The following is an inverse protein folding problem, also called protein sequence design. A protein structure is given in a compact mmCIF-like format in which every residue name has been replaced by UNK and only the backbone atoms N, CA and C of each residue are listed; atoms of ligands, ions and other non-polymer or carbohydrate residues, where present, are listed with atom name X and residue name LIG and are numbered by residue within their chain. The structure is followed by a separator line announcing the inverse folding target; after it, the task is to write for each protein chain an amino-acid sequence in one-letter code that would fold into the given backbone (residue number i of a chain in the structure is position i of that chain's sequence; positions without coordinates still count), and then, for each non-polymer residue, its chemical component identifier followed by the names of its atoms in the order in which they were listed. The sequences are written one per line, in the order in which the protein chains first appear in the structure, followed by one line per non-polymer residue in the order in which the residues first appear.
data_IF_209569487430
#
_entry.id   IF_209569487430
#
_cell.length_a   1.000
_cell.length_b   1.000
_cell.length_c   1.000
_cell.angle_alpha   90.00
_cell.angle_beta   90.00
_cell.angle_gamma   90.00
#
_symmetry.space_group_name_H-M   'P 1'
#
loop_
_entity.id
_entity.type
_entity.pdbx_description
1 polymer ?
#
# COMPACT_ATOMS: atom_id res chain seq x y z
N UNK A 1 29.65 5.72 46.87
CA UNK A 1 28.79 4.80 45.65
C UNK A 1 29.65 4.57 44.58
N UNK A 2 29.93 3.23 44.32
CA UNK A 2 30.20 3.10 43.21
C UNK A 2 30.47 3.15 41.67
N UNK A 3 31.31 3.67 41.25
CA UNK A 3 31.16 4.53 39.22
C UNK A 3 30.08 3.77 38.64
N UNK A 4 30.52 2.56 38.99
CA UNK A 4 29.51 1.36 37.84
C UNK A 4 27.83 1.37 38.70
N UNK A 5 27.80 1.30 39.95
CA UNK A 5 26.36 1.48 40.50
C UNK A 5 25.72 2.59 40.03
N UNK A 6 26.52 3.82 39.91
CA UNK A 6 26.10 4.88 39.25
C UNK A 6 25.43 5.03 37.60
N UNK A 7 26.37 4.16 36.93
CA UNK A 7 26.43 4.24 35.78
C UNK A 7 25.02 3.17 35.57
N UNK A 8 24.66 2.24 35.94
CA UNK A 8 23.29 1.05 36.52
C UNK A 8 22.18 2.04 36.13
N UNK A 9 22.39 2.64 37.55
CA UNK A 9 20.95 3.48 37.86
C UNK A 9 20.95 4.86 36.80
N UNK A 10 21.79 5.35 36.09
CA UNK A 10 21.33 6.46 35.33
C UNK A 10 21.15 5.54 33.90
N UNK A 11 21.37 4.20 33.46
CA UNK A 11 20.70 3.24 32.23
C UNK A 11 19.24 2.85 32.81
N UNK A 12 19.32 2.58 33.69
CA UNK A 12 17.56 2.28 34.42
C UNK A 12 16.51 3.17 34.25
N UNK A 13 17.38 4.94 34.64
CA UNK A 13 16.68 6.25 34.60
C UNK A 13 16.08 6.75 33.26
N UNK A 14 16.87 5.89 32.06
CA UNK A 14 16.60 6.25 30.75
C UNK A 14 15.07 5.47 30.16
N UNK A 15 15.41 4.78 30.78
CA UNK A 15 13.87 3.51 30.17
C UNK A 15 12.72 4.51 30.33
N UNK A 16 12.78 5.50 29.22
CA UNK A 16 11.17 6.45 29.39
C UNK A 16 10.40 4.77 29.15
N UNK A 17 9.15 4.73 29.64
CA UNK A 17 8.40 3.21 28.60
C UNK A 17 7.87 3.89 27.48
N UNK A 18 8.40 3.58 26.45
CA UNK A 18 7.76 3.32 25.18
C UNK A 18 6.75 2.75 25.41
N UNK A 19 5.70 4.24 25.52
CA UNK A 19 3.99 3.62 25.44
C UNK A 19 3.52 3.12 23.62
N UNK A 20 3.75 2.24 23.02
CA UNK A 20 3.28 1.75 21.88
C UNK A 20 2.07 2.68 22.14
N UNK A 21 1.75 3.57 20.88
CA UNK A 21 0.62 4.12 20.46
C UNK A 21 -0.78 2.81 20.12
N UNK A 22 -1.15 2.81 20.81
CA UNK A 22 -2.08 1.61 20.85
C UNK A 22 -3.28 2.16 19.42
N UNK A 23 -3.43 1.18 18.63
CA UNK A 23 -4.70 1.16 17.24
C UNK A 23 -5.77 1.84 17.43
N UNK A 24 -6.39 1.70 19.07
CA UNK A 24 -7.69 2.35 19.57
C UNK A 24 -7.34 3.95 19.19
N UNK A 25 -6.07 4.36 19.68
CA UNK A 25 -5.83 5.92 19.96
C UNK A 25 -5.45 5.96 18.43
N UNK A 26 -5.21 5.91 17.99
CA UNK A 26 -4.66 6.15 16.21
C UNK A 26 -6.05 5.86 15.66
N UNK A 27 -6.99 5.23 16.20
CA UNK A 27 -8.24 5.25 15.08
C UNK A 27 -9.19 6.90 15.93
N UNK A 28 -9.63 6.68 17.37
CA UNK A 28 -9.49 7.94 17.68
C UNK A 28 -9.10 9.42 17.06
N UNK A 29 -7.80 9.42 16.70
CA UNK A 29 -7.10 10.59 15.93
C UNK A 29 -7.70 11.00 14.87
N UNK A 30 -7.77 10.08 13.75
CA UNK A 30 -8.24 9.90 12.43
C UNK A 30 -8.36 8.37 12.32
N UNK A 31 -10.17 8.29 12.15
CA UNK A 31 -10.89 7.85 12.04
C UNK A 31 -10.62 6.68 10.63
N UNK A 32 -10.01 7.83 9.46
CA UNK A 32 -9.63 7.19 7.85
C UNK A 32 -8.33 5.83 8.15
N UNK A 33 -7.74 5.89 9.34
CA UNK A 33 -6.77 5.01 9.54
C UNK A 33 -6.87 3.24 9.98
N UNK A 34 -8.35 3.48 10.44
CA UNK A 34 -9.47 2.43 10.45
C UNK A 34 -9.26 1.29 9.41
N UNK A 35 -9.19 2.43 7.84
CA UNK A 35 -9.62 1.69 6.92
C UNK A 35 -8.53 1.10 6.15
N UNK A 36 -7.45 0.76 6.70
CA UNK A 36 -6.38 -0.06 5.76
C UNK A 36 -5.79 0.58 4.86
N UNK A 37 -5.60 -0.77 3.77
CA UNK A 37 -5.36 -0.53 2.75
C UNK A 37 -7.11 -0.11 1.53
N UNK A 38 -7.82 0.37 2.20
CA UNK A 38 -8.92 1.18 1.21
C UNK A 38 -8.94 2.49 1.20
N UNK A 39 -7.83 3.28 2.06
CA UNK A 39 -7.12 4.51 2.04
C UNK A 39 -6.43 4.42 1.11
N UNK A 40 -6.46 5.97 0.13
CA UNK A 40 -5.81 6.00 -0.86
C UNK A 40 -4.61 6.17 -0.45
N UNK A 41 -3.60 5.94 -1.10
CA UNK A 41 -2.37 6.01 -0.72
C UNK A 41 -1.83 7.54 -1.17
N UNK A 42 -1.33 8.71 -0.07
CA UNK A 42 -1.47 9.97 -0.17
C UNK A 42 0.06 10.58 -0.24
N UNK A 43 1.54 9.42 -0.17
CA UNK A 43 2.17 9.79 -0.94
C UNK A 43 3.27 10.07 0.73
N UNK A 44 4.44 10.17 0.99
CA UNK A 44 5.31 10.17 1.81
C UNK A 44 5.00 11.69 2.78
N UNK A 45 4.54 12.23 3.69
CA UNK A 45 4.13 13.16 4.80
C UNK A 45 5.49 13.55 4.88
N UNK A 46 6.90 13.47 5.29
CA UNK A 46 7.81 13.30 6.00
C UNK A 46 9.01 13.93 4.57
N UNK A 47 9.64 15.02 5.55
CA UNK A 47 10.59 15.01 4.45
C UNK A 47 11.70 13.67 4.47
N UNK A 48 12.41 13.71 3.75
CA UNK A 48 13.21 12.27 3.87
C UNK A 48 15.18 13.09 4.54
N UNK A 49 15.40 11.96 5.18
CA UNK A 49 16.90 12.80 5.16
C UNK A 49 17.87 13.27 4.38
N UNK A 50 18.73 13.62 4.63
CA UNK A 50 19.92 14.25 3.19
C UNK A 50 20.64 12.74 3.58
N UNK A 51 21.38 12.56 2.38
CA UNK A 51 22.44 11.51 2.14
C UNK A 51 23.50 11.90 3.22
N UNK A 52 24.41 11.04 3.87
CA UNK A 52 25.46 11.20 4.61
C UNK A 52 26.53 12.29 3.42
N UNK A 53 27.71 12.55 4.33
CA UNK A 53 27.97 13.41 3.54
C UNK A 53 29.53 12.19 2.93
N UNK A 54 29.81 13.06 2.14
CA UNK A 54 30.88 11.63 1.07
C UNK A 54 30.18 10.63 0.45
N UNK A 55 28.68 10.28 1.00
CA UNK A 55 27.88 9.41 -0.30
C UNK A 55 26.85 9.96 -1.21
N UNK A 56 26.85 8.96 -2.38
CA UNK A 56 25.71 9.56 -3.21
C UNK A 56 25.06 8.48 -3.82
N UNK A 57 23.86 8.38 -4.07
CA UNK A 57 23.39 7.15 -4.61
C UNK A 57 23.72 6.87 -5.91
N UNK A 58 23.82 5.59 -6.05
CA UNK A 58 24.43 4.72 -7.06
C UNK A 58 23.70 3.87 -7.85
N UNK A 59 22.15 2.89 -7.26
CA UNK A 59 21.23 2.21 -7.27
C UNK A 59 19.87 2.13 -6.26
N UNK A 60 18.96 2.50 -7.34
CA UNK A 60 17.77 2.25 -6.42
C UNK A 60 16.49 1.19 -7.25
N UNK A 61 16.47 0.28 -5.95
CA UNK A 61 15.60 -0.41 -6.11
C UNK A 61 13.92 -0.28 -5.71
N UNK A 62 13.06 -0.53 -6.73
CA UNK A 62 11.60 -0.31 -5.98
C UNK A 62 10.72 -1.50 -6.09
N UNK A 63 10.32 -1.74 -4.80
CA UNK A 63 9.03 -2.82 -4.84
C UNK A 63 8.18 -2.27 -4.62
N UNK A 64 7.00 -2.23 -5.15
CA UNK A 64 5.75 -1.51 -5.23
C UNK A 64 4.21 -2.62 -5.23
N UNK A 65 3.07 -1.95 -4.57
CA UNK A 65 2.28 -2.90 -5.02
C UNK A 65 1.61 -1.98 -5.90
N UNK A 66 0.21 -2.56 -6.98
CA UNK A 66 -0.71 -2.14 -7.53
C UNK A 66 -1.13 -1.05 -7.23
N UNK A 67 -1.73 0.15 -7.74
CA UNK A 67 -2.62 1.58 -7.66
C UNK A 67 -3.33 0.99 -6.80
N UNK A 68 -4.14 2.29 -6.78
CA UNK A 68 -5.83 1.75 -6.27
C UNK A 68 -6.63 1.28 -7.22
N UNK A 69 -7.38 0.49 -6.69
CA UNK A 69 -8.52 -0.58 -7.94
C UNK A 69 -9.30 -0.62 -7.05
N UNK A 70 -10.56 -1.09 -8.07
CA UNK A 70 -12.25 -1.56 -7.96
C UNK A 70 -12.17 -3.00 -6.97
N UNK A 71 -12.37 -2.93 -6.22
CA UNK A 71 -13.01 -4.22 -5.65
C UNK A 71 -12.81 -5.49 -6.55
N UNK A 72 -12.55 -6.92 -6.11
CA UNK A 72 -11.98 -7.82 -6.66
C UNK A 72 -13.34 -8.88 -7.13
N UNK A 73 -14.60 -8.41 -5.64
CA UNK A 73 -15.74 -9.02 -6.05
C UNK A 73 -16.85 -8.86 -5.66
N UNK A 74 -18.28 -8.53 -6.85
CA UNK A 74 -19.62 -7.90 -6.14
C UNK A 74 -19.84 -7.84 -4.72
N UNK A 75 -19.66 -8.69 -4.21
CA UNK A 75 -20.23 -9.36 -2.64
C UNK A 75 -19.72 -7.79 -1.85
N UNK A 76 -18.51 -6.78 -1.65
CA UNK A 76 -17.78 -6.39 -1.43
C UNK A 76 -18.62 -4.84 -1.59
N UNK A 77 -19.67 -4.75 -2.74
CA UNK A 77 -20.29 -3.69 -3.00
C UNK A 77 -21.72 -3.87 -2.63
N UNK A 78 -22.36 -5.22 -3.05
CA UNK A 78 -23.72 -5.65 -2.96
C UNK A 78 -23.94 -5.85 -0.93
N UNK A 79 -22.93 -6.62 -0.73
CA UNK A 79 -23.13 -6.51 0.96
C UNK A 79 -23.50 -5.23 1.62
N UNK A 80 -22.86 -4.15 1.81
CA UNK A 80 -23.17 -2.64 2.41
C UNK A 80 -24.70 -2.13 1.86
N UNK A 81 -24.80 -2.66 0.31
CA UNK A 81 -26.13 -1.75 -0.36
C UNK A 81 -26.64 -2.32 0.19
N UNK A 82 -27.40 -3.72 0.37
CA UNK A 82 -28.34 -4.40 0.33
C UNK A 82 -28.44 -4.55 1.89
N UNK A 83 -27.66 -4.50 2.51
CA UNK A 83 -28.18 -4.72 4.10
C UNK A 83 -28.33 -2.63 4.48
N UNK A 84 -28.27 -1.79 3.93
CA UNK A 84 -28.52 -0.60 4.26
C UNK A 84 -30.04 -0.29 3.26
N UNK A 85 -30.08 -1.07 2.19
CA UNK A 85 -31.52 -1.39 1.49
C UNK A 85 -32.86 -1.73 2.15
N UNK A 86 -32.10 -3.02 3.29
CA UNK A 86 -33.13 -3.79 3.83
C UNK A 86 -33.24 -2.41 5.15
N UNK A 87 -32.58 -2.01 5.55
CA UNK A 87 -32.64 -1.09 7.01
C UNK A 87 -33.50 -0.18 6.38
N UNK A 88 -33.63 0.53 5.20
CA UNK A 88 -34.35 1.86 4.99
C UNK A 88 -35.97 0.87 4.84
N UNK A 89 -36.39 0.12 4.21
CA UNK A 89 -37.48 -0.70 3.89
C UNK A 89 -38.09 -1.26 4.90
N UNK A 90 -36.76 -1.35 6.33
CA UNK A 90 -37.93 -1.58 7.65
C UNK A 90 -37.96 0.12 8.56
N UNK A 91 -37.91 1.14 8.11
CA UNK A 91 -37.60 2.48 8.83
C UNK A 91 -36.86 2.87 9.35
N UNK A 92 -35.54 1.84 9.85
CA UNK A 92 -34.32 1.70 10.36
C UNK A 92 -33.00 2.76 10.50
N UNK A 93 -33.40 3.57 9.14
CA UNK A 93 -31.83 4.23 9.12
C UNK A 93 -32.37 5.74 9.39
N UNK A 94 -31.10 6.16 10.27
CA UNK A 94 -30.71 7.44 10.50
C UNK A 94 -30.31 8.47 8.94
N UNK A 95 -31.10 9.90 8.84
CA UNK A 95 -30.59 10.63 8.01
C UNK A 95 -28.99 10.60 7.62
N UNK A 96 -27.89 10.03 8.47
CA UNK A 96 -26.73 9.38 8.01
C UNK A 96 -26.85 8.28 7.37
N UNK A 97 -27.43 7.06 7.61
CA UNK A 97 -27.71 6.04 6.93
C UNK A 97 -28.13 6.31 5.27
N UNK A 98 -29.36 7.28 5.47
CA UNK A 98 -29.74 7.50 4.05
C UNK A 98 -28.75 7.80 3.29
N UNK A 99 -28.09 9.22 3.55
CA UNK A 99 -26.65 9.94 3.10
C UNK A 99 -25.57 8.48 2.67
N UNK A 100 -25.64 7.52 3.04
CA UNK A 100 -24.65 6.62 3.39
C UNK A 100 -24.83 5.12 2.04
N UNK A 101 -26.26 4.70 1.79
CA UNK A 101 -26.92 4.67 1.12
C UNK A 101 -26.61 5.06 -0.46
N UNK A 102 -26.88 6.36 -0.20
CA UNK A 102 -26.85 6.87 -1.68
C UNK A 102 -25.51 6.92 -2.30
N UNK A 103 -24.14 6.88 -1.01
CA UNK A 103 -22.84 6.73 -1.70
C UNK A 103 -22.80 5.41 -1.85
N UNK A 104 -22.99 4.39 -1.73
CA UNK A 104 -22.97 3.24 -1.61
C UNK A 104 -23.22 2.91 -2.75
N UNK A 105 -24.19 3.18 -3.15
CA UNK A 105 -25.16 3.20 -4.57
C UNK A 105 -24.19 3.41 -5.65
N UNK A 106 -23.98 4.93 -5.51
CA UNK A 106 -23.33 5.72 -6.36
C UNK A 106 -22.10 4.58 -6.83
N UNK A 107 -21.26 3.73 -5.78
CA UNK A 107 -19.80 3.43 -5.86
C UNK A 107 -20.51 2.01 -6.49
N UNK A 108 -21.35 1.51 -6.00
CA UNK A 108 -21.58 0.22 -7.01
C UNK A 108 -21.89 0.39 -8.14
N UNK A 109 -22.73 1.20 -8.64
CA UNK A 109 -22.96 1.41 -10.05
C UNK A 109 -21.49 1.84 -10.96
N UNK A 110 -20.36 2.87 -10.61
CA UNK A 110 -19.21 2.85 -10.80
C UNK A 110 -18.84 1.73 -11.19
N UNK A 111 -18.31 0.56 -9.59
CA UNK A 111 -18.19 -0.14 -10.00
C UNK A 111 -18.39 -1.77 -11.03
N UNK A 112 -19.83 -1.24 -11.37
CA UNK A 112 -20.25 -2.26 -12.10
C UNK A 112 -19.51 -2.72 -13.12
N UNK A 113 -19.31 -4.07 -13.33
CA UNK A 113 -18.10 -4.59 -14.76
C UNK A 113 -16.38 -3.83 -14.42
N UNK A 114 -16.39 -3.48 -13.68
CA UNK A 114 -15.01 -3.17 -13.05
C UNK A 114 -14.34 -4.22 -12.36
N UNK A 115 -14.90 -5.39 -12.03
CA UNK A 115 -14.05 -6.05 -10.79
C UNK A 115 -12.58 -6.55 -10.85
N UNK A 116 -11.62 -5.86 -10.03
CA UNK A 116 -10.50 -5.81 -9.68
C UNK A 116 -9.63 -4.78 -10.33
N UNK A 117 -10.12 -3.92 -11.31
CA UNK A 117 -9.36 -3.25 -12.33
C UNK A 117 -8.84 -2.13 -11.82
N UNK A 118 -7.73 -1.71 -12.54
CA UNK A 118 -6.97 -0.36 -11.96
C UNK A 118 -8.06 0.77 -12.06
N UNK A 119 -7.85 1.95 -10.89
CA UNK A 119 -8.50 3.19 -11.28
C UNK A 119 -7.90 4.26 -11.76
N UNK A 120 -8.20 5.12 -12.27
CA UNK A 120 -7.90 6.53 -12.50
C UNK A 120 -6.99 6.86 -11.56
N UNK A 121 -7.67 6.52 -10.34
CA UNK A 121 -6.16 7.43 -9.25
C UNK A 121 -4.88 6.34 -8.86
N UNK A 122 -5.61 5.26 -9.27
CA UNK A 122 -4.22 4.20 -9.05
C UNK A 122 -3.26 4.46 -10.40
N UNK A 123 -3.74 4.94 -11.14
CA UNK A 123 -2.67 5.20 -12.20
C UNK A 123 -1.84 6.54 -12.06
N UNK A 124 -2.41 7.15 -10.91
CA UNK A 124 -1.99 8.70 -10.82
C UNK A 124 -1.10 8.55 -9.34
N UNK A 125 -1.66 7.39 -9.16
CA UNK A 125 -0.45 7.30 -7.49
C UNK A 125 1.79 6.96 -8.09
N UNK A 126 0.82 5.55 -9.22
CA UNK A 126 2.17 5.36 -9.81
C UNK A 126 2.75 6.90 -10.61
N UNK A 127 2.05 7.46 -11.68
CA UNK A 127 3.06 8.62 -11.94
C UNK A 127 3.63 9.55 -11.11
N UNK A 128 3.07 9.72 -9.84
CA UNK A 128 3.23 10.46 -8.80
C UNK A 128 3.97 9.84 -7.83
N UNK A 129 4.41 8.57 -7.77
CA UNK A 129 5.87 7.93 -7.12
C UNK A 129 6.90 7.83 -8.42
N UNK A 130 6.77 7.23 -9.14
CA UNK A 130 7.60 7.72 -10.20
C UNK A 130 8.30 9.46 -9.86
N UNK A 131 7.92 10.14 -9.97
CA UNK A 131 8.11 11.58 -10.42
C UNK A 131 8.58 12.00 -9.16
N UNK A 132 8.32 11.66 -7.76
CA UNK A 132 9.17 12.18 -6.39
C UNK A 132 10.52 11.19 -6.75
N UNK A 133 10.74 9.91 -7.35
CA UNK A 133 11.98 8.98 -6.67
C UNK A 133 12.88 9.75 -8.11
N UNK A 134 12.38 9.98 -9.12
CA UNK A 134 13.52 10.67 -9.90
C UNK A 134 13.36 12.09 -9.37
N UNK A 135 12.87 12.93 -8.84
CA UNK A 135 12.92 14.51 -8.54
C UNK A 135 14.19 14.26 -7.22
N UNK A 136 13.92 13.01 -6.67
CA UNK A 136 14.82 12.59 -5.09
C UNK A 136 16.12 12.00 -5.77
N UNK A 137 16.02 11.74 -6.44
CA UNK A 137 17.44 10.85 -6.76
C UNK A 137 17.72 11.29 -9.03
N UNK A 138 18.10 12.83 -9.18
CA UNK A 138 18.22 12.96 -10.30
C UNK A 138 19.54 12.06 -11.24
N UNK A 139 20.47 12.33 -10.30
CA UNK A 139 21.40 11.09 -10.75
C UNK A 139 21.48 10.18 -11.20
N UNK A 140 20.48 9.10 -10.34
CA UNK A 140 20.19 7.56 -11.25
C UNK A 140 19.72 7.86 -12.09
N UNK A 141 18.65 8.72 -12.76
CA UNK A 141 17.86 8.80 -13.86
C UNK A 141 18.61 9.10 -14.90
N UNK A 142 19.48 9.86 -14.82
CA UNK A 142 20.31 10.85 -15.64
C UNK A 142 20.45 10.10 -16.96
N UNK A 143 20.49 10.94 -18.37
CA UNK A 143 21.00 10.24 -19.27
C UNK A 143 20.80 8.88 -19.95
N UNK A 144 20.82 8.48 -20.15
CA UNK A 144 20.62 6.60 -20.80
C UNK A 144 20.53 5.81 -19.93
N UNK A 145 20.21 5.89 -18.59
CA UNK A 145 20.22 4.81 -17.70
C UNK A 145 19.46 3.60 -18.00
N UNK A 146 19.47 2.49 -17.63
CA UNK A 146 18.62 1.30 -17.66
C UNK A 146 18.11 0.99 -16.80
N UNK A 147 16.60 1.01 -16.85
CA UNK A 147 15.56 0.90 -16.44
C UNK A 147 15.19 -0.68 -16.51
N UNK A 148 15.39 -1.31 -15.20
CA UNK A 148 14.58 -2.79 -15.36
C UNK A 148 13.15 -3.20 -14.49
N UNK A 149 11.98 -3.33 -15.03
CA UNK A 149 10.90 -3.15 -14.52
C UNK A 149 10.16 -4.57 -14.54
N UNK A 150 10.06 -5.09 -13.86
CA UNK A 150 9.02 -6.34 -14.17
C UNK A 150 7.48 -6.47 -13.15
N UNK A 151 6.85 -6.90 -13.56
CA UNK A 151 5.25 -7.11 -12.61
C UNK A 151 5.22 -8.83 -12.78
N UNK A 152 3.84 -8.40 -12.08
CA UNK A 152 3.20 -10.06 -12.13
C UNK A 152 2.05 -10.22 -13.15
N UNK A 153 1.68 -11.04 -13.73
CA UNK A 153 0.65 -11.32 -14.63
C UNK A 153 -0.99 -10.69 -14.34
N UNK A 154 -1.20 -10.43 -13.35
CA UNK A 154 -2.06 -9.52 -12.92
C UNK A 154 -2.01 -8.01 -13.33
N UNK A 155 -3.30 -7.92 -14.60
CA UNK A 155 -3.33 -6.53 -15.25
C UNK A 155 -3.29 -5.10 -14.65
N UNK A 156 -4.21 -5.32 -13.44
CA UNK A 156 -3.90 -4.29 -12.31
C UNK A 156 -2.01 -3.74 -12.58
N UNK A 157 -1.63 -4.77 -12.32
CA UNK A 157 -0.09 -4.85 -11.62
C UNK A 157 0.78 -4.10 -12.98
N UNK A 158 0.91 -4.82 -13.94
CA UNK A 158 1.34 -4.18 -15.52
C UNK A 158 0.74 -3.15 -15.59
N UNK A 159 -0.56 -2.86 -15.42
CA UNK A 159 -0.87 -1.24 -15.72
C UNK A 159 -0.38 -0.34 -14.74
N UNK A 160 -0.26 -0.93 -13.35
CA UNK A 160 0.22 -0.02 -12.11
C UNK A 160 2.15 0.42 -12.90
N UNK A 161 3.19 -0.45 -13.43
CA UNK A 161 4.21 -0.62 -13.54
C UNK A 161 3.94 0.42 -15.24
N UNK A 162 3.45 0.54 -16.09
CA UNK A 162 3.47 1.26 -17.50
C UNK A 162 3.48 2.41 -17.05
N UNK A 163 2.56 2.89 -15.75
CA UNK A 163 2.28 4.05 -15.78
C UNK A 163 3.42 5.17 -15.24
N UNK A 164 3.85 4.18 -14.52
CA UNK A 164 5.08 4.47 -13.79
C UNK A 164 6.25 4.54 -14.62
N UNK A 165 6.58 3.69 -15.88
CA UNK A 165 7.52 3.93 -16.85
C UNK A 165 7.01 4.60 -17.65
N UNK A 166 6.06 5.31 -18.46
CA UNK A 166 5.97 5.94 -19.08
C UNK A 166 5.75 8.10 -18.26
N UNK A 167 5.70 7.40 -17.25
CA UNK A 167 6.12 8.86 -16.45
C UNK A 167 7.78 9.22 -16.49
N UNK A 168 8.18 8.27 -16.00
CA UNK A 168 9.99 8.25 -16.25
C UNK A 168 10.19 8.71 -18.03
N UNK A 169 9.91 8.30 -18.89
CA UNK A 169 10.09 8.77 -20.27
C UNK A 169 9.95 9.51 -20.54
N UNK A 170 8.45 10.36 -19.69
CA UNK A 170 7.89 11.80 -20.08
C UNK A 170 9.27 13.10 -19.51
N UNK A 171 9.83 12.52 -18.06
CA UNK A 171 11.01 13.04 -17.37
C UNK A 171 11.87 13.09 -17.81
N UNK A 172 12.21 11.79 -18.47
CA UNK A 172 13.88 11.25 -18.90
C UNK A 172 13.39 10.95 -20.41
N UNK A 173 13.62 10.79 -22.14
CA UNK A 173 13.19 10.09 -22.62
C UNK A 173 14.01 9.45 -23.06
N UNK A 174 15.38 9.84 -22.52
CA UNK A 174 16.52 8.86 -22.98
C UNK A 174 16.83 7.47 -22.27
N UNK A 175 15.46 7.48 -21.32
CA UNK A 175 15.99 6.19 -20.81
C UNK A 175 15.96 4.74 -21.26
N UNK A 176 16.95 3.93 -21.17
CA UNK A 176 16.47 2.72 -21.75
C UNK A 176 15.70 1.64 -20.55
N UNK A 177 14.49 1.33 -21.07
CA UNK A 177 13.15 0.73 -20.32
C UNK A 177 13.14 -1.11 -21.09
N UNK A 178 13.48 -2.04 -19.98
CA UNK A 178 13.46 -3.29 -20.58
C UNK A 178 12.45 -3.56 -19.39
N UNK A 179 11.55 -4.20 -19.79
CA UNK A 179 9.85 -4.66 -19.13
C UNK A 179 9.37 -5.94 -19.53
N UNK A 180 9.12 -6.15 -18.07
CA UNK A 180 8.61 -7.68 -18.48
C UNK A 180 6.76 -8.06 -17.46
N UNK A 181 6.69 -8.64 -18.14
CA UNK A 181 5.19 -9.67 -17.11
C UNK A 181 5.28 -11.41 -17.26
N UNK A 182 5.99 -11.93 -16.84
CA UNK A 182 5.77 -13.02 -17.02
C UNK A 182 5.47 -14.09 -15.87
N UNK A 183 5.32 -15.70 -16.16
CA UNK A 183 5.41 -16.52 -15.51
C UNK A 183 6.83 -17.12 -14.50
N UNK A 184 7.76 -16.56 -15.65
CA UNK A 184 9.04 -16.91 -14.91
C UNK A 184 9.59 -16.48 -13.63
N UNK A 185 9.10 -14.96 -13.73
CA UNK A 185 9.69 -14.02 -12.10
C UNK A 185 8.13 -14.42 -11.72
N UNK A 186 7.12 -15.06 -11.64
CA UNK A 186 6.36 -15.02 -10.35
C UNK A 186 6.63 -15.40 -9.15
N UNK A 187 7.95 -16.55 -9.13
CA UNK A 187 8.06 -16.79 -7.63
C UNK A 187 9.04 -15.93 -6.67
N UNK A 188 9.69 -14.61 -7.14
CA UNK A 188 10.17 -13.78 -6.29
C UNK A 188 8.89 -12.63 -6.30
N UNK A 189 8.27 -12.26 -7.02
CA UNK A 189 7.21 -10.83 -7.29
C UNK A 189 5.86 -11.19 -5.93
N UNK A 190 5.48 -12.89 -5.87
CA UNK A 190 4.28 -13.58 -5.33
C UNK A 190 4.41 -13.05 -3.84
N UNK A 191 3.73 -12.95 -3.11
CA UNK A 191 3.44 -12.79 -1.17
C UNK A 191 3.32 -14.09 -0.80
N UNK A 192 3.32 -15.19 -1.68
CA UNK A 192 3.18 -16.93 -1.18
C UNK A 192 4.27 -17.06 -1.67
N UNK A 193 4.74 -18.30 -0.72
CA UNK A 193 5.33 -19.12 -0.41
C UNK A 193 4.89 -20.65 0.17
N UNK A 194 5.06 -21.75 -1.02
CA UNK A 194 4.23 -22.49 -0.55
C UNK A 194 4.58 -23.28 0.51
N UNK A 195 6.20 -23.30 0.79
CA UNK A 195 6.49 -23.72 1.96
C UNK A 195 6.44 -22.94 3.25
N UNK A 196 6.23 -22.24 3.33
CA UNK A 196 5.60 -21.18 4.89
C UNK A 196 4.50 -21.05 4.50
N UNK A 197 3.62 -21.40 3.46
CA UNK A 197 1.85 -21.22 4.04
C UNK A 197 1.96 -22.33 3.92
N UNK A 198 2.43 -23.46 3.75
CA UNK A 198 2.09 -24.92 4.49
C UNK A 198 3.09 -24.78 6.06
N UNK A 199 3.59 -24.67 6.38
CA UNK A 199 3.67 -24.64 7.57
C UNK A 199 2.92 -23.56 8.61
N UNK A 200 2.74 -22.15 8.34
CA UNK A 200 1.86 -21.35 8.67
C UNK A 200 0.51 -22.26 9.20
N UNK A 201 -0.02 -22.59 7.96
CA UNK A 201 -1.58 -23.29 7.96
C UNK A 201 -1.38 -24.71 8.74
N UNK A 202 -0.56 -26.03 8.47
CA UNK A 202 -0.32 -26.71 9.70
C UNK A 202 -0.13 -26.48 11.41
N UNK A 203 0.63 -25.31 11.62
CA UNK A 203 0.25 -24.92 12.71
C UNK A 203 -0.22 -24.16 13.13
N UNK A 204 -1.14 -23.57 12.74
CA UNK A 204 -1.89 -22.30 12.65
C UNK A 204 -3.45 -22.80 12.70
N UNK A 205 -3.59 -24.01 12.06
CA UNK A 205 -5.08 -24.59 11.98
C UNK A 205 -5.09 -25.22 13.71
N UNK A 206 -3.85 -26.08 13.95
CA UNK A 206 -3.99 -27.14 14.84
C UNK A 206 -3.75 -25.86 16.28
N UNK A 207 -3.51 -25.09 16.12
CA UNK A 207 -3.78 -24.17 17.45
C UNK A 207 -5.16 -23.25 17.54
N UNK A 208 -5.58 -23.38 16.34
CA UNK A 208 -6.79 -22.63 16.71
C UNK A 208 -8.37 -23.79 17.00
N UNK A 209 -7.79 -24.86 16.54
CA UNK A 209 -8.27 -26.40 17.13
C UNK A 209 -8.62 -26.42 19.04
N UNK A 210 -7.63 -25.95 19.57
CA UNK A 210 -7.29 -26.48 20.65
C UNK A 210 -7.95 -25.12 21.90
N UNK A 211 -8.67 -24.12 21.06
CA UNK A 211 -9.25 -23.04 21.76
C UNK A 211 -10.45 -23.44 21.55
#
# INVERSE_FOLDING_TARGET
MNTKNLLLLASLTLAMPLTAQTPQEDFKRDITLSGSNYVAYRGPQKQLTAAPKGYKPFYLSHYGRHGSRYMIGKKAYDVPYFSLLKAKQEGKLTAKGEETLAKVKMIREEAKGRDGELTPLGALQHQGITRRMMERFPEIFAGNTNIEARSTLVIRCILSMENGLQQMLRINPKLHIFHDASEHDMYYMNQGDRYLDSLKNSVGIKVAQQE
#
